data_IF_688075180809
#
_entry.id   IF_688075180809
#
_cell.length_a   1.000
_cell.length_b   1.000
_cell.length_c   1.000
_cell.angle_alpha   90.00
_cell.angle_beta   90.00
_cell.angle_gamma   90.00
#
_symmetry.space_group_name_H-M   'P 1'
#
loop_
_entity.id
_entity.type
_entity.pdbx_description
1 polymer ?
#
# COMPACT_ATOMS: atom_id res chain seq x y z
N UNK A 1 -21.59 -20.80 -16.70
CA UNK A 1 -19.86 -21.33 -16.49
C UNK A 1 -19.35 -20.00 -15.99
N UNK A 2 -19.35 -18.82 -16.58
CA UNK A 2 -18.94 -17.86 -16.17
C UNK A 2 -18.85 -16.94 -15.28
N UNK A 3 -20.17 -16.99 -14.32
CA UNK A 3 -20.30 -16.19 -13.12
C UNK A 3 -20.04 -16.83 -11.73
N UNK A 4 -19.49 -18.12 -12.28
CA UNK A 4 -18.33 -18.81 -10.80
C UNK A 4 -17.43 -17.99 -11.01
N UNK A 5 -16.51 -17.81 -11.96
CA UNK A 5 -15.07 -17.21 -12.36
C UNK A 5 -15.46 -16.14 -11.25
N UNK A 6 -16.09 -15.10 -11.60
CA UNK A 6 -15.77 -13.72 -10.99
C UNK A 6 -16.50 -14.07 -9.44
N UNK A 7 -17.15 -14.71 -9.27
CA UNK A 7 -17.93 -15.50 -7.56
C UNK A 7 -16.26 -15.56 -7.07
N UNK A 8 -15.51 -16.77 -7.75
CA UNK A 8 -14.19 -16.91 -7.03
C UNK A 8 -13.27 -15.90 -6.44
N UNK A 9 -13.10 -15.26 -7.90
CA UNK A 9 -12.42 -14.14 -7.96
C UNK A 9 -12.75 -12.91 -6.70
N UNK A 10 -14.02 -12.77 -6.55
CA UNK A 10 -14.29 -12.33 -5.10
C UNK A 10 -14.38 -12.48 -4.21
N UNK A 11 -14.28 -13.88 -3.65
CA UNK A 11 -14.21 -14.89 -2.63
C UNK A 11 -12.00 -14.74 -2.30
N UNK A 12 -11.36 -14.71 -3.34
CA UNK A 12 -10.12 -14.79 -3.31
C UNK A 12 -9.81 -13.16 -2.54
N UNK A 13 -10.32 -12.02 -3.76
CA UNK A 13 -9.86 -11.28 -3.09
C UNK A 13 -10.35 -10.59 -1.71
N UNK A 14 -11.88 -10.76 -1.13
CA UNK A 14 -12.31 -11.23 0.37
C UNK A 14 -10.83 -11.75 1.49
N UNK A 15 -10.30 -12.76 0.61
CA UNK A 15 -9.80 -13.50 1.94
C UNK A 15 -8.36 -13.06 1.98
N UNK A 16 -8.20 -12.86 0.74
CA UNK A 16 -6.43 -11.75 1.10
C UNK A 16 -6.70 -10.33 1.44
N UNK A 17 -7.58 -9.51 1.45
CA UNK A 17 -7.95 -8.58 2.65
C UNK A 17 -8.43 -8.82 3.87
N UNK A 18 -9.25 -9.93 4.08
CA UNK A 18 -9.32 -10.21 5.37
C UNK A 18 -7.69 -10.78 6.51
N UNK A 19 -7.25 -11.02 5.17
CA UNK A 19 -5.68 -11.60 5.72
C UNK A 19 -4.61 -10.50 5.89
N UNK A 20 -4.79 -9.18 5.06
CA UNK A 20 -4.11 -8.25 5.27
C UNK A 20 -4.29 -7.30 6.16
N UNK A 21 -5.78 -7.11 6.83
CA UNK A 21 -6.54 -6.54 7.90
C UNK A 21 -6.29 -7.56 9.57
N UNK A 22 -6.54 -8.63 9.40
CA UNK A 22 -5.72 -9.90 10.51
C UNK A 22 -4.45 -9.45 10.91
N UNK A 23 -3.67 -9.33 9.94
CA UNK A 23 -1.94 -9.28 10.03
C UNK A 23 -1.41 -8.00 10.12
N UNK A 24 -2.36 -7.17 10.66
CA UNK A 24 -2.15 -5.68 10.86
C UNK A 24 -1.73 -4.54 9.86
N UNK A 25 -1.45 -5.52 8.65
CA UNK A 25 -0.84 -4.60 7.29
C UNK A 25 -1.21 -3.60 6.68
N UNK A 26 -2.59 -3.69 6.77
CA UNK A 26 -4.05 -2.65 7.03
C UNK A 26 -4.71 -2.29 7.93
N UNK A 27 -4.98 -0.69 7.96
CA UNK A 27 -6.21 -0.56 8.78
C UNK A 27 -7.55 0.03 7.86
N UNK A 28 -8.18 0.44 9.20
CA UNK A 28 -9.57 0.88 8.53
C UNK A 28 -9.89 2.48 7.61
N UNK A 29 -8.59 3.07 7.94
CA UNK A 29 -8.44 4.04 6.78
C UNK A 29 -7.78 3.72 5.16
N UNK A 30 -7.64 2.11 5.17
CA UNK A 30 -7.92 1.53 3.57
C UNK A 30 -9.46 1.24 3.07
N UNK A 31 -10.26 0.70 4.46
CA UNK A 31 -11.77 0.86 4.00
C UNK A 31 -12.31 2.06 3.67
N UNK A 32 -12.18 3.35 3.84
CA UNK A 32 -12.30 4.49 4.03
C UNK A 32 -12.23 4.60 2.54
N UNK A 33 -10.55 5.00 2.16
CA UNK A 33 -10.42 4.46 0.53
C UNK A 33 -10.90 4.14 -0.66
N UNK A 34 -11.54 2.73 -0.25
CA UNK A 34 -12.45 2.03 -0.93
C UNK A 34 -13.80 2.42 -1.14
N UNK A 35 -14.05 3.08 0.21
CA UNK A 35 -15.79 3.85 -0.25
C UNK A 35 -15.84 5.05 -0.90
N UNK A 36 -14.76 5.19 -1.34
CA UNK A 36 -14.38 6.81 -2.54
C UNK A 36 -14.69 6.34 -4.05
N UNK A 37 -14.43 5.04 -4.18
CA UNK A 37 -14.76 4.02 -5.52
C UNK A 37 -16.20 4.23 -5.66
N UNK A 38 -16.37 4.27 -7.10
CA UNK A 38 -17.67 4.37 -7.46
C UNK A 38 -17.52 4.10 -8.80
N UNK A 39 -18.65 3.97 -9.81
CA UNK A 39 -18.95 3.75 -10.96
C UNK A 39 -18.28 4.73 -11.87
N UNK A 40 -18.34 6.19 -11.56
CA UNK A 40 -17.78 7.36 -12.02
C UNK A 40 -15.74 7.10 -12.23
N UNK A 41 -15.38 6.40 -10.70
CA UNK A 41 -14.02 6.30 -10.63
C UNK A 41 -13.29 4.85 -10.26
N UNK A 42 -14.13 4.01 -11.35
CA UNK A 42 -13.52 2.51 -10.69
C UNK A 42 -12.32 2.10 -10.53
N UNK A 43 -11.26 2.87 -10.55
CA UNK A 43 -10.07 2.63 -10.79
C UNK A 43 -9.22 3.62 -9.32
N UNK A 44 -10.19 4.38 -8.20
CA UNK A 44 -9.53 5.43 -7.34
C UNK A 44 -8.64 4.66 -6.83
N UNK A 45 -8.92 3.84 -6.32
CA UNK A 45 -8.09 3.01 -4.99
C UNK A 45 -6.66 2.84 -5.85
N UNK A 46 -6.62 2.37 -6.77
CA UNK A 46 -5.65 1.67 -7.51
C UNK A 46 -4.60 2.79 -7.80
N UNK A 47 -5.06 4.02 -8.12
CA UNK A 47 -4.36 5.03 -8.58
C UNK A 47 -3.54 6.02 -7.80
N UNK A 48 -4.51 5.99 -6.22
CA UNK A 48 -4.22 6.90 -5.16
C UNK A 48 -2.83 5.53 -4.68
N UNK A 49 -2.72 4.41 -4.52
CA UNK A 49 -1.90 3.34 -4.00
C UNK A 49 -0.56 3.44 -5.13
N UNK A 50 -1.05 3.70 -6.72
CA UNK A 50 -0.01 3.80 -7.41
C UNK A 50 0.80 4.66 -7.24
N UNK A 51 0.40 5.97 -6.70
CA UNK A 51 0.79 7.79 -6.75
C UNK A 51 1.57 7.44 -5.28
N UNK A 52 1.29 6.36 -4.40
CA UNK A 52 1.46 6.43 -2.41
C UNK A 52 3.05 5.56 -3.08
N UNK A 53 3.21 4.27 -3.82
CA UNK A 53 4.18 3.78 -4.54
C UNK A 53 5.47 4.80 -4.98
N UNK A 54 5.14 5.40 -5.85
CA UNK A 54 6.01 5.91 -6.35
C UNK A 54 6.46 7.04 -5.76
N UNK A 55 5.63 7.65 -5.10
CA UNK A 55 6.58 8.51 -3.99
C UNK A 55 7.28 8.13 -2.65
N UNK A 56 6.67 7.05 -2.17
CA UNK A 56 7.61 6.28 -1.45
C UNK A 56 9.15 5.65 -1.70
N UNK A 57 9.05 5.21 -3.13
CA UNK A 57 10.47 4.62 -4.02
C UNK A 57 11.32 6.07 -3.72
N UNK A 58 10.93 6.82 -4.12
CA UNK A 58 11.66 8.69 -3.46
C UNK A 58 12.04 8.71 -2.29
N UNK A 59 11.14 8.32 -0.95
CA UNK A 59 11.31 8.94 0.21
C UNK A 59 12.50 7.60 0.59
N UNK A 60 12.20 6.40 0.32
CA UNK A 60 13.27 5.32 0.48
C UNK A 60 14.50 5.70 0.19
N UNK A 61 14.56 6.23 -1.26
CA UNK A 61 15.80 6.46 -1.72
C UNK A 61 16.97 7.74 -0.89
N UNK A 62 15.89 8.50 -0.84
CA UNK A 62 16.19 9.58 0.10
C UNK A 62 16.88 9.50 1.83
N UNK A 63 16.01 8.67 2.31
CA UNK A 63 16.15 7.79 3.43
C UNK A 63 18.03 7.12 3.58
N UNK A 64 18.00 6.35 2.44
CA UNK A 64 19.05 5.77 2.55
C UNK A 64 20.43 6.57 2.34
N UNK A 65 20.24 7.48 1.16
CA UNK A 65 21.69 8.96 1.35
C UNK A 65 21.46 9.74 2.24
N UNK A 66 20.46 10.18 3.03
CA UNK A 66 20.94 10.59 4.41
C UNK A 66 21.60 9.93 5.39
N UNK A 67 21.08 8.67 5.41
CA UNK A 67 21.43 8.21 6.81
C UNK A 67 22.80 7.47 6.47
N UNK A 68 23.65 7.11 5.02
CA UNK A 68 24.98 7.45 5.13
C UNK A 68 25.79 8.47 5.38
N UNK A 69 24.96 9.94 4.99
CA UNK A 69 25.51 11.23 5.46
C UNK A 69 25.20 11.64 6.87
N UNK A 70 24.62 10.52 7.64
CA UNK A 70 24.32 11.06 8.83
C UNK A 70 23.18 12.19 9.69
N UNK A 71 22.55 12.81 8.23
CA UNK A 71 21.75 14.08 8.17
C UNK A 71 20.97 13.64 8.65
N UNK A 72 20.50 13.36 10.29
CA UNK A 72 18.96 12.88 10.79
C UNK A 72 18.12 14.18 10.63
N UNK A 73 18.70 15.51 10.97
CA UNK A 73 17.25 16.42 10.63
C UNK A 73 16.45 15.92 9.98
N UNK A 74 17.60 15.84 8.30
CA UNK A 74 16.78 15.89 7.12
C UNK A 74 15.80 14.66 7.07
N UNK A 75 16.18 13.53 7.78
CA UNK A 75 15.97 12.02 7.78
C UNK A 75 14.41 11.91 8.11
N UNK A 76 14.11 13.24 9.26
CA UNK A 76 13.09 13.63 10.13
C UNK A 76 11.89 13.88 9.54
N UNK A 77 12.42 14.60 8.32
CA UNK A 77 11.14 15.25 7.54
C UNK A 77 10.89 14.34 6.32
N UNK A 78 11.56 13.25 5.81
CA UNK A 78 11.48 12.61 5.18
C UNK A 78 10.48 11.41 5.46
N UNK A 79 10.75 10.97 6.89
CA UNK A 79 10.15 10.13 7.83
C UNK A 79 8.63 10.54 8.33
N UNK A 80 8.50 11.89 8.35
CA UNK A 80 7.09 12.67 8.48
C UNK A 80 6.26 12.40 7.56
N UNK A 81 7.06 12.74 6.28
CA UNK A 81 6.03 12.62 5.12
C UNK A 81 5.86 11.28 5.04
N UNK A 82 6.10 10.34 4.58
CA UNK A 82 6.65 8.71 4.69
C UNK A 82 5.44 8.62 5.95
N UNK A 83 5.01 8.46 6.85
CA UNK A 83 4.12 8.10 7.75
C UNK A 83 3.04 8.75 7.42
N UNK A 84 2.99 10.11 7.34
CA UNK A 84 1.72 10.68 6.87
C UNK A 84 0.88 10.15 5.41
N UNK A 85 1.79 9.93 4.50
CA UNK A 85 1.70 9.10 3.20
C UNK A 85 0.70 7.61 3.66
N UNK A 86 2.13 7.16 4.06
CA UNK A 86 1.55 5.50 4.63
C UNK A 86 0.10 5.71 5.34
N UNK A 87 -0.18 6.36 6.57
CA UNK A 87 -1.62 6.35 7.24
C UNK A 87 -2.49 6.56 6.50
N UNK A 88 -2.36 7.80 5.27
CA UNK A 88 -3.81 7.94 4.23
C UNK A 88 -4.17 6.96 3.23
N UNK A 89 -3.06 5.70 3.03
CA UNK A 89 -3.87 4.37 2.53
C UNK A 89 -3.91 3.81 3.14
N UNK A 90 -3.75 3.49 4.82
CA UNK A 90 -3.92 2.68 5.67
C UNK A 90 -2.66 1.65 5.80
N UNK A 91 -1.83 1.99 5.51
CA UNK A 91 -0.73 0.84 5.56
C UNK A 91 -0.08 1.44 6.99
N UNK A 92 -0.41 0.21 7.85
CA UNK A 92 -0.58 0.86 9.33
C UNK A 92 1.02 0.32 9.76
N UNK A 93 1.32 -1.47 9.24
CA UNK A 93 2.35 -1.77 9.82
C UNK A 93 3.89 -0.76 8.98
N UNK A 94 3.80 -0.19 8.19
CA UNK A 94 4.64 0.85 7.33
C UNK A 94 4.84 2.34 8.10
N UNK A 95 3.82 2.56 8.58
CA UNK A 95 3.47 3.88 10.01
C UNK A 95 3.70 3.77 10.52
N UNK A 96 4.16 2.47 11.51
CA UNK A 96 4.63 2.08 12.73
C UNK A 96 6.22 2.00 12.83
N UNK A 97 6.67 1.36 11.18
CA UNK A 97 8.05 1.51 11.15
C UNK A 97 8.76 2.51 10.79
N UNK A 98 7.82 3.52 10.47
CA UNK A 98 8.29 4.51 10.19
C UNK A 98 8.38 5.54 11.65
N UNK A 99 7.50 5.37 12.31
CA UNK A 99 7.53 5.92 14.04
C UNK A 99 8.93 5.64 14.69
N UNK A 100 9.19 4.26 14.80
CA UNK A 100 9.91 3.47 15.35
C UNK A 100 11.34 4.17 15.31
N UNK A 101 11.85 4.06 13.58
CA UNK A 101 12.73 5.05 13.25
C UNK A 101 13.26 6.25 12.93
N UNK A 102 11.75 7.04 13.72
CA UNK A 102 11.52 8.64 13.75
C UNK A 102 12.24 8.86 14.83
N UNK A 103 11.75 7.88 16.01
CA UNK A 103 12.43 7.92 17.35
C UNK A 103 13.85 7.41 17.19
N UNK A 104 14.38 6.63 16.73
CA UNK A 104 15.87 6.46 16.14
C UNK A 104 16.55 7.53 15.45
N UNK A 105 16.24 8.44 14.59
CA UNK A 105 16.52 9.37 14.14
C UNK A 105 16.58 10.62 15.34
N UNK A 106 15.72 10.66 16.56
CA UNK A 106 15.72 11.63 16.82
C UNK A 106 16.60 11.80 18.16
N UNK A 107 17.24 10.75 18.37
CA UNK A 107 18.30 9.94 19.21
C UNK A 107 19.42 9.74 18.43
N UNK A 108 19.69 10.60 17.48
CA UNK A 108 20.92 10.33 16.47
C UNK A 108 21.93 8.82 16.34
N UNK A 109 20.75 7.74 16.92
CA UNK A 109 21.28 6.85 16.89
C UNK A 109 21.18 5.68 16.06
N UNK A 110 22.58 5.80 15.20
CA UNK A 110 22.82 4.77 13.69
C UNK A 110 22.62 3.67 13.63
N UNK A 111 23.06 2.86 14.78
CA UNK A 111 22.44 1.46 14.44
C UNK A 111 20.99 1.27 14.74
N UNK A 112 20.21 2.08 15.55
CA UNK A 112 18.65 1.63 15.42
C UNK A 112 17.91 1.94 13.95
N UNK A 113 18.90 2.97 13.66
CA UNK A 113 18.05 3.73 12.30
C UNK A 113 18.41 2.79 10.90
N UNK A 114 19.66 2.28 11.48
CA UNK A 114 20.20 1.32 10.03
C UNK A 114 18.95 0.07 10.07
N UNK A 115 18.82 -0.67 11.55
CA UNK A 115 17.72 -1.52 11.51
C UNK A 115 16.24 -1.24 11.23
N UNK A 116 16.58 -0.24 11.04
CA UNK A 116 14.33 0.78 11.29
C UNK A 116 14.29 0.81 9.14
N UNK A 117 15.42 0.97 8.40
CA UNK A 117 15.85 1.31 7.40
C UNK A 117 15.46 -0.24 6.30
N UNK A 118 15.98 -1.04 7.03
CA UNK A 118 15.84 -2.48 6.79
C UNK A 118 14.46 -2.97 6.78
N UNK A 119 13.92 -2.59 8.21
CA UNK A 119 12.44 -3.32 8.34
C UNK A 119 11.22 -2.53 7.43
N UNK A 120 11.93 -1.10 7.34
CA UNK A 120 10.93 -0.09 6.57
C UNK A 120 10.93 -0.95 4.97
N UNK A 121 11.77 -1.36 4.53
CA UNK A 121 11.88 -1.72 3.11
C UNK A 121 11.45 -3.20 2.64
N UNK A 122 11.79 -3.59 3.74
CA UNK A 122 10.54 -5.22 4.33
C UNK A 122 9.47 -4.83 3.96
N UNK A 123 8.97 -4.55 5.24
CA UNK A 123 7.34 -3.63 4.95
C UNK A 123 6.62 -3.02 3.94
N UNK A 124 7.52 -2.21 3.81
CA UNK A 124 6.94 -1.76 2.32
C UNK A 124 6.90 -2.32 0.91
N UNK A 125 8.02 -3.42 0.77
CA UNK A 125 7.99 -4.37 -0.02
C UNK A 125 6.57 -5.63 0.03
N UNK A 126 6.83 -5.76 1.17
CA UNK A 126 5.54 -7.03 1.41
C UNK A 126 4.49 -6.40 1.22
N UNK A 127 3.85 -4.97 1.77
CA UNK A 127 2.75 -3.97 1.25
C UNK A 127 2.16 -3.93 -0.16
N UNK A 128 3.30 -3.82 -0.76
CA UNK A 128 3.69 -3.29 -2.31
C UNK A 128 3.16 -4.62 -2.82
N UNK A 129 3.69 -5.63 -2.76
CA UNK A 129 3.58 -7.31 -3.43
C UNK A 129 2.15 -7.50 -3.10
N UNK A 130 1.57 -7.49 -1.79
CA UNK A 130 -0.04 -7.91 -1.63
C UNK A 130 -0.95 -6.64 -2.51
N UNK A 131 -0.48 -5.58 -2.75
CA UNK A 131 -2.02 -4.80 -2.71
C UNK A 131 -1.92 -4.98 -4.86
N UNK A 132 -0.41 -4.79 -5.13
CA UNK A 132 -0.46 -5.53 -6.62
C UNK A 132 -0.91 -6.47 -6.81
N UNK A 133 -0.79 -8.01 -6.21
CA UNK A 133 -2.19 -9.30 -5.96
C UNK A 133 -3.24 -8.94 -6.13
N UNK A 134 -3.82 -7.99 -5.31
CA UNK A 134 -5.05 -7.65 -4.66
C UNK A 134 -5.83 -6.55 -6.05
N UNK A 135 -4.67 -5.98 -6.96
CA UNK A 135 -5.56 -5.13 -7.95
C UNK A 135 -5.55 -5.86 -9.13
N UNK A 136 -4.93 -7.33 -9.27
CA UNK A 136 -4.44 -7.92 -10.30
C UNK A 136 -5.70 -8.84 -10.36
N UNK A 137 -6.20 -9.09 -9.09
CA UNK A 137 -7.85 -10.35 -8.95
C UNK A 137 -8.97 -8.83 -9.16
N UNK A 138 -8.67 -8.26 -8.31
CA UNK A 138 -10.17 -6.73 -9.08
C UNK A 138 -9.62 -6.71 -10.72
N UNK A 139 -8.72 -6.51 -11.11
CA UNK A 139 -8.53 -6.28 -12.83
C UNK A 139 -9.60 -7.46 -13.51
N UNK A 140 -8.37 -8.95 -13.33
CA UNK A 140 -9.47 -10.38 -13.74
C UNK A 140 -10.79 -10.24 -13.43
N UNK A 141 -11.53 -9.89 -12.06
CA UNK A 141 -13.13 -10.16 -11.73
C UNK A 141 -13.51 -8.71 -12.86
N UNK A 142 -13.07 -7.61 -13.40
CA UNK A 142 -13.82 -6.93 -14.05
C UNK A 142 -13.69 -7.48 -15.56
N UNK A 143 -12.82 -7.59 -15.69
CA UNK A 143 -12.48 -8.63 -17.00
C UNK A 143 -13.65 -9.74 -17.43
N UNK A 144 -13.58 -10.43 -16.45
CA UNK A 144 -14.77 -11.78 -16.37
C UNK A 144 -16.36 -11.24 -16.64
N UNK A 145 -17.03 -10.32 -15.81
CA UNK A 145 -17.66 -9.62 -15.52
C UNK A 145 -17.96 -8.54 -17.11
N UNK A 146 -17.29 -8.03 -17.37
CA UNK A 146 -17.33 -7.01 -18.62
C UNK A 146 -17.81 -8.09 -20.01
N UNK A 147 -17.66 -9.19 -19.79
CA UNK A 147 -17.81 -10.37 -21.03
C UNK A 147 -19.03 -10.78 -21.37
N UNK A 148 -20.04 -9.78 -21.11
CA UNK A 148 -21.56 -9.83 -20.97
C UNK A 148 -21.52 -9.16 -22.38
N UNK A 149 -21.59 -10.27 -23.74
CA UNK A 149 -22.07 -9.88 -25.48
C UNK A 149 -22.79 -8.88 -25.24
N UNK A 150 -22.91 -7.32 -25.92
CA UNK A 150 -24.30 -7.03 -26.60
C UNK A 150 -25.23 -7.91 -27.50
N UNK A 151 -26.36 -8.13 -26.82
CA UNK A 151 -28.19 -8.73 -26.98
C UNK A 151 -28.16 -7.98 -28.69
N UNK A 152 -27.75 -8.76 -29.27
CA UNK A 152 -28.07 -8.22 -31.15
C UNK A 152 -29.50 -8.69 -30.84
N UNK A 153 -30.19 -7.84 -30.16
CA UNK A 153 -31.61 -7.51 -31.13
C UNK A 153 -32.17 -7.94 -32.18
N UNK A 154 -32.22 -8.25 -32.73
CA UNK A 154 -33.08 -8.60 -34.41
C UNK A 154 -34.14 -7.70 -34.39
#
# INVERSE_FOLDING_TARGET
MLGFGADLLWADMNRLLAFLFHQGVLDEQFLQLQQLQDEASPNFVSEVVNIYFHESEKLLTNLRGLLMEREYKKMGIHLNQFMGSSSSIGAKRVTNVCAAFRAATDQSNRAGCLRALEMLEHEYCYLKNKLHELFQIEQQRALVAGVRYPVQNQ
#
